data_IF_950438838437
#
_entry.id   IF_950438838437
#
_cell.length_a   1.000
_cell.length_b   1.000
_cell.length_c   1.000
_cell.angle_alpha   90.00
_cell.angle_beta   90.00
_cell.angle_gamma   90.00
#
_symmetry.space_group_name_H-M   'P 1'
#
loop_
_entity.id
_entity.type
_entity.pdbx_description
1 polymer ?
#
# COMPACT_ATOMS: atom_id res chain seq x y z
N UNK A 1 21.37 -5.95 4.64
CA UNK A 1 19.73 -4.52 4.49
C UNK A 1 19.74 -4.35 5.85
N UNK A 2 20.12 -3.56 6.69
CA UNK A 2 20.02 -3.29 8.21
C UNK A 2 19.54 -1.49 8.39
N UNK A 3 18.73 -1.44 9.49
CA UNK A 3 18.79 0.23 9.92
C UNK A 3 18.12 1.49 9.13
N UNK A 4 17.14 0.27 7.90
CA UNK A 4 16.18 0.97 7.05
C UNK A 4 15.06 1.01 7.86
N UNK A 5 14.56 2.19 6.88
CA UNK A 5 12.74 2.51 6.82
C UNK A 5 12.32 1.65 5.47
N UNK A 6 10.94 0.57 6.01
CA UNK A 6 10.60 0.67 4.69
C UNK A 6 9.08 0.79 4.89
N UNK A 7 8.79 1.62 3.17
CA UNK A 7 6.99 1.51 3.19
C UNK A 7 6.76 0.49 1.82
N UNK A 8 5.83 0.01 2.34
CA UNK A 8 5.65 -1.35 1.97
C UNK A 8 3.87 -1.06 0.88
N UNK A 9 3.66 -1.53 0.05
CA UNK A 9 2.74 -0.67 -0.52
C UNK A 9 1.80 -2.82 -1.17
N UNK A 10 1.11 -3.13 -0.47
CA UNK A 10 0.58 -3.99 -0.62
C UNK A 10 -0.45 -4.53 0.12
N UNK A 11 -1.07 -5.63 -0.55
CA UNK A 11 -2.86 -5.48 -0.07
C UNK A 11 -2.86 -6.42 1.39
N UNK A 12 -4.22 -6.05 1.68
CA UNK A 12 -4.63 -6.49 3.13
C UNK A 12 -3.36 -7.35 4.03
N UNK A 13 -2.98 -6.73 5.20
CA UNK A 13 -2.07 -7.38 5.75
C UNK A 13 -2.70 -8.92 6.77
N UNK A 14 -4.13 -8.71 7.18
CA UNK A 14 -4.58 -9.74 7.26
C UNK A 14 -5.37 -10.84 6.79
N UNK A 15 -5.10 -11.05 5.50
CA UNK A 15 -5.12 -11.70 4.44
C UNK A 15 -4.31 -13.09 4.71
N UNK A 16 -4.22 -14.49 3.95
CA UNK A 16 -3.30 -15.40 4.08
C UNK A 16 -1.84 -14.98 4.01
N UNK A 17 -1.33 -15.56 4.50
CA UNK A 17 -0.05 -15.14 4.59
C UNK A 17 0.45 -15.78 3.31
N UNK A 18 1.47 -14.91 2.62
CA UNK A 18 1.75 -15.36 0.83
C UNK A 18 3.26 -14.59 1.23
N UNK A 19 3.85 -14.92 -0.06
CA UNK A 19 5.24 -14.67 -0.63
C UNK A 19 5.56 -12.78 0.33
N UNK A 20 5.30 -11.86 -0.46
CA UNK A 20 5.03 -10.54 0.62
C UNK A 20 5.06 -10.57 2.29
N UNK A 21 4.22 -11.20 2.30
CA UNK A 21 4.39 -10.84 4.14
C UNK A 21 5.72 -11.70 4.65
N UNK A 22 5.64 -12.53 4.40
CA UNK A 22 7.64 -13.24 4.77
C UNK A 22 8.48 -12.41 4.18
N UNK A 23 8.66 -11.78 3.21
CA UNK A 23 9.87 -11.02 2.77
C UNK A 23 10.03 -9.67 4.12
N UNK A 24 8.27 -9.55 4.19
CA UNK A 24 8.16 -8.35 5.09
C UNK A 24 8.60 -8.76 6.72
N UNK A 25 8.50 -9.86 6.77
CA UNK A 25 8.45 -10.40 8.25
C UNK A 25 10.34 -10.41 8.47
N UNK A 26 10.43 -11.08 7.58
CA UNK A 26 12.42 -11.10 7.45
C UNK A 26 13.32 -9.80 7.46
N UNK A 27 12.83 -8.41 7.02
CA UNK A 27 13.31 -7.67 6.59
C UNK A 27 12.84 -6.14 7.66
N UNK A 28 11.92 -7.24 8.39
CA UNK A 28 11.20 -6.53 9.62
C UNK A 28 12.49 -6.88 10.98
N UNK A 29 12.91 -7.88 11.12
CA UNK A 29 13.78 -8.04 12.27
C UNK A 29 14.93 -7.56 12.00
N UNK A 30 15.33 -6.31 10.77
CA UNK A 30 16.31 -5.46 11.23
C UNK A 30 15.98 -4.49 10.66
N UNK A 31 15.03 -3.88 10.31
CA UNK A 31 14.65 -2.65 9.45
C UNK A 31 13.31 -2.21 10.37
N UNK A 32 12.93 -1.26 10.19
CA UNK A 32 11.48 -0.69 10.30
C UNK A 32 10.90 -0.95 9.39
N UNK A 33 9.29 -1.74 9.48
CA UNK A 33 8.77 -1.62 8.04
C UNK A 33 7.29 -0.79 8.11
N UNK A 34 6.76 -0.56 7.32
CA UNK A 34 5.37 0.36 7.43
C UNK A 34 4.81 -0.39 6.12
N UNK A 35 3.93 -1.44 6.57
CA UNK A 35 2.64 -2.08 5.76
C UNK A 35 1.36 -1.24 5.43
N UNK A 36 1.39 -0.52 4.29
CA UNK A 36 0.15 0.29 4.17
C UNK A 36 -0.68 -0.87 3.55
N UNK A 37 -1.71 -1.09 3.81
CA UNK A 37 -3.15 -1.93 3.21
C UNK A 37 -3.14 -1.39 1.95
N UNK A 38 -2.60 -1.22 0.90
CA UNK A 38 -3.15 -0.33 -0.20
C UNK A 38 -4.07 -1.68 -1.35
N UNK A 39 -4.98 -1.06 -1.80
CA UNK A 39 -5.95 -1.66 -2.31
C UNK A 39 -6.20 -0.38 -3.86
N UNK A 40 -5.37 -0.82 -4.53
CA UNK A 40 -5.26 -0.07 -5.80
C UNK A 40 -6.40 0.19 -6.61
N UNK A 41 -6.09 -0.31 -7.73
CA UNK A 41 -7.29 0.00 -8.93
C UNK A 41 -8.14 -0.47 -9.16
N UNK A 42 -8.86 -1.60 -8.11
CA UNK A 42 -9.61 -2.36 -7.66
C UNK A 42 -11.25 -1.90 -7.73
N UNK A 43 -11.60 -1.58 -8.88
CA UNK A 43 -13.33 -0.49 -8.36
C UNK A 43 -14.05 -1.46 -7.51
N UNK A 44 -14.55 -0.80 -6.62
CA UNK A 44 -15.03 -1.81 -5.29
C UNK A 44 -16.77 -2.01 -6.70
N UNK A 45 -17.30 -3.34 -6.73
CA UNK A 45 -18.24 -3.73 -6.64
C UNK A 45 -19.33 -3.17 -6.23
N UNK A 46 -20.47 -2.66 -6.30
CA UNK A 46 -21.77 -2.60 -5.34
C UNK A 46 -22.39 -3.40 -5.11
N UNK A 47 -22.15 -4.42 -4.16
CA UNK A 47 -22.75 -5.82 -3.71
C UNK A 47 -22.86 -5.85 -1.75
N UNK A 48 -24.02 -6.40 -1.47
CA UNK A 48 -24.20 -6.15 -0.51
C UNK A 48 -22.75 -6.91 0.77
N UNK A 49 -21.89 -7.73 0.10
CA UNK A 49 -20.98 -8.33 1.12
C UNK A 49 -19.97 -7.04 1.01
N UNK A 50 -19.95 -5.73 0.39
CA UNK A 50 -18.97 -4.66 0.17
C UNK A 50 -19.36 -3.61 1.66
N UNK A 51 -20.71 -4.00 1.53
CA UNK A 51 -20.94 -3.04 3.23
C UNK A 51 -20.57 -3.40 4.26
N UNK A 52 -20.34 -4.76 4.95
CA UNK A 52 -20.03 -5.55 5.67
C UNK A 52 -18.58 -5.02 5.52
N UNK A 53 -18.07 -5.04 4.25
CA UNK A 53 -16.14 -5.26 4.22
C UNK A 53 -15.96 -3.77 4.56
N UNK A 54 -16.88 -2.95 4.39
CA UNK A 54 -16.62 -1.30 4.34
C UNK A 54 -16.31 -0.93 6.04
N UNK A 55 -17.74 -1.61 6.80
CA UNK A 55 -17.64 -1.53 8.38
C UNK A 55 -16.53 -1.88 8.89
N UNK A 56 -15.62 -2.99 8.12
CA UNK A 56 -14.85 -3.42 9.09
C UNK A 56 -13.29 -2.41 8.69
N UNK A 57 -13.79 -2.15 7.49
CA UNK A 57 -12.71 -0.85 6.89
C UNK A 57 -12.92 0.25 7.74
N UNK A 58 -13.85 0.93 7.91
CA UNK A 58 -13.83 2.17 8.78
C UNK A 58 -13.21 1.91 10.56
N UNK A 59 -13.73 0.33 11.16
CA UNK A 59 -13.19 0.31 12.23
C UNK A 59 -11.25 -0.21 11.99
N UNK A 60 -10.54 -0.72 11.40
CA UNK A 60 -9.61 -0.41 10.58
C UNK A 60 -9.02 0.75 10.83
N UNK A 61 -9.54 1.90 10.35
CA UNK A 61 -9.09 3.30 9.94
C UNK A 61 -8.79 3.82 11.08
N UNK A 62 -10.12 3.64 11.73
CA UNK A 62 -9.94 4.49 13.09
C UNK A 62 -8.98 3.63 14.40
N UNK A 63 -8.96 2.28 13.81
CA UNK A 63 -7.31 1.82 14.88
C UNK A 63 -6.13 1.86 14.51
N UNK A 64 -6.23 3.13 13.78
CA UNK A 64 -4.69 3.81 13.49
C UNK A 64 -3.71 3.06 13.06
N UNK A 65 -2.57 3.29 13.23
CA UNK A 65 -1.08 2.33 13.71
C UNK A 65 -1.27 1.35 14.44
N UNK A 66 -1.29 -0.35 13.47
CA UNK A 66 -1.03 -1.27 14.65
C UNK A 66 0.34 -1.79 14.16
N UNK A 67 0.78 -2.35 15.34
CA UNK A 67 2.11 -3.04 15.55
C UNK A 67 2.04 -4.41 15.71
N UNK A 68 1.63 -5.49 14.90
CA UNK A 68 1.00 -6.53 14.87
C UNK A 68 2.76 -7.46 15.08
N UNK A 69 3.59 -7.11 14.85
CA UNK A 69 5.19 -7.24 15.31
C UNK A 69 6.57 -6.18 15.78
N UNK A 70 7.08 -7.01 16.02
CA UNK A 70 8.11 -5.95 16.46
C UNK A 70 8.76 -5.25 15.31
N UNK A 71 8.78 -4.18 15.23
CA UNK A 71 9.37 -3.55 14.19
C UNK A 71 8.25 -3.02 12.90
N UNK A 72 7.44 -3.91 12.66
CA UNK A 72 6.20 -4.10 11.67
C UNK A 72 4.99 -3.25 11.94
N UNK A 73 4.98 -2.55 11.21
CA UNK A 73 3.67 -1.42 11.54
C UNK A 73 2.61 -1.27 10.20
N UNK A 74 1.51 -1.47 10.71
CA UNK A 74 -0.02 -1.43 9.53
C UNK A 74 -0.39 -0.06 9.84
N UNK A 75 -0.79 0.02 8.64
CA UNK A 75 -1.21 1.43 8.50
C UNK A 75 -2.85 0.80 7.19
N UNK A 76 -3.81 1.30 7.28
CA UNK A 76 -4.64 0.88 6.81
C UNK A 76 -5.10 2.26 6.40
N UNK A 77 -5.36 2.93 4.76
CA UNK A 77 -5.57 4.61 5.13
C UNK A 77 -6.87 4.64 4.84
N UNK A 78 -7.43 5.75 5.48
CA UNK A 78 -9.06 6.39 4.56
C UNK A 78 -8.65 6.40 3.06
N UNK A 79 -9.61 5.97 2.66
CA UNK A 79 -9.99 6.85 1.36
C UNK A 79 -11.48 6.87 0.66
N UNK A 80 -11.40 8.17 0.12
CA UNK A 80 -12.80 8.18 -0.42
C UNK A 80 -13.46 6.80 -1.59
N UNK A 81 -14.27 6.80 -1.34
CA UNK A 81 -14.84 5.00 -2.29
C UNK A 81 -15.90 5.72 -3.80
N UNK A 82 -14.72 6.79 -4.18
CA UNK A 82 -15.65 7.16 -5.26
C UNK A 82 -14.36 7.13 -6.47
N UNK A 83 -14.55 5.66 -7.53
CA UNK A 83 -13.69 6.03 -8.60
C UNK A 83 -14.16 6.24 -9.60
N UNK A 84 -13.17 7.01 -10.06
CA UNK A 84 -13.37 7.56 -11.72
C UNK A 84 -13.47 9.34 -11.90
N UNK A 85 -14.02 9.77 -10.40
CA UNK A 85 -14.05 11.02 -10.12
C UNK A 85 -12.25 11.55 -9.97
N UNK A 86 -12.05 12.40 -10.88
CA UNK A 86 -10.53 13.24 -10.97
C UNK A 86 -10.61 14.18 -9.58
N UNK A 87 -11.32 14.50 -8.66
CA UNK A 87 -11.62 15.46 -7.33
C UNK A 87 -11.10 14.14 -6.37
N UNK A 88 -11.75 13.01 -6.74
CA UNK A 88 -11.45 11.75 -5.19
C UNK A 88 -10.53 11.48 -5.46
N UNK A 89 -9.72 11.05 -6.76
CA UNK A 89 -8.33 11.31 -6.83
C UNK A 89 -7.47 11.52 -6.62
N UNK A 90 -7.09 12.69 -6.78
CA UNK A 90 -6.68 13.90 -5.85
C UNK A 90 -6.61 14.36 -4.65
N UNK A 91 -7.65 13.92 -3.68
CA UNK A 91 -7.72 14.26 -2.42
C UNK A 91 -7.23 12.61 -1.93
N UNK A 92 -7.31 11.65 -2.94
CA UNK A 92 -6.98 10.24 -2.08
C UNK A 92 -5.47 10.16 -2.08
N UNK A 93 -5.03 10.62 -3.12
CA UNK A 93 -3.43 10.90 -3.22
C UNK A 93 -2.89 11.87 -2.38
N UNK A 94 -3.50 12.60 -1.83
CA UNK A 94 -3.17 13.74 -0.67
C UNK A 94 -3.57 13.17 0.53
N UNK A 95 -4.55 12.37 0.98
CA UNK A 95 -4.84 11.77 2.00
C UNK A 95 -3.81 10.66 2.36
N UNK A 96 -3.87 9.61 1.21
CA UNK A 96 -2.63 8.76 1.41
C UNK A 96 -1.47 9.22 1.49
N UNK A 97 -0.83 10.44 1.05
CA UNK A 97 0.54 11.09 1.82
C UNK A 97 0.20 11.26 2.91
N UNK A 98 -0.61 12.25 3.14
CA UNK A 98 -0.44 12.53 5.01
C UNK A 98 -0.65 11.62 5.67
N UNK A 99 -1.07 10.74 5.70
CA UNK A 99 -1.35 9.47 6.31
C UNK A 99 0.01 8.82 6.33
N UNK A 100 0.46 8.21 5.04
CA UNK A 100 1.82 7.96 5.49
C UNK A 100 2.89 8.54 6.10
N UNK A 101 3.20 9.95 5.48
CA UNK A 101 3.66 10.45 6.47
C UNK A 101 3.58 10.45 7.73
N UNK A 102 2.96 10.89 8.43
CA UNK A 102 2.74 10.83 9.42
C UNK A 102 2.54 9.60 10.42
N UNK A 103 2.68 8.50 9.51
CA UNK A 103 2.82 6.85 10.05
C UNK A 103 4.37 6.77 10.00
N UNK A 104 5.18 7.57 8.76
CA UNK A 104 6.56 7.68 8.82
C UNK A 104 6.86 8.19 10.36
N UNK A 105 6.60 9.61 10.45
CA UNK A 105 7.04 10.42 11.42
C UNK A 105 7.25 9.74 12.89
N UNK A 106 6.65 8.46 12.67
CA UNK A 106 6.35 7.96 14.17
C UNK A 106 7.68 6.90 14.36
N UNK A 107 7.49 6.50 13.39
CA UNK A 107 8.48 5.19 13.20
C UNK A 107 9.99 5.13 12.41
N UNK A 108 9.88 6.41 11.52
CA UNK A 108 11.65 6.58 11.07
C UNK A 108 12.72 6.27 11.66
N UNK A 109 13.59 5.28 11.14
CA UNK A 109 14.72 5.09 11.77
C UNK A 109 16.23 4.83 10.55
N UNK A 110 16.01 6.01 9.79
CA UNK A 110 17.08 5.62 8.47
C UNK A 110 16.47 6.21 7.46
N UNK A 111 17.21 5.46 6.31
CA UNK A 111 17.32 5.88 5.17
C UNK A 111 15.82 5.39 4.70
N UNK A 112 14.47 5.97 3.64
CA UNK A 112 13.78 5.05 3.32
C UNK A 112 13.56 4.02 2.05
N UNK A 113 12.97 3.10 2.17
CA UNK A 113 12.75 2.20 0.82
C UNK A 113 11.52 1.99 0.69
N UNK A 114 11.31 2.78 -0.83
CA UNK A 114 9.52 2.20 -1.00
C UNK A 114 9.53 0.19 -1.80
N UNK A 115 8.75 -0.19 -1.12
CA UNK A 115 8.69 -1.38 -1.95
C UNK A 115 7.28 -1.68 -1.97
N UNK A 116 6.89 -2.30 -3.06
CA UNK A 116 5.86 -2.48 -3.87
C UNK A 116 5.61 -3.54 -4.82
N UNK A 117 4.64 -4.11 -4.23
CA UNK A 117 3.77 -5.17 -4.84
C UNK A 117 2.88 -5.37 -5.63
N UNK A 118 2.64 -3.82 -6.10
CA UNK A 118 1.40 -3.24 -6.87
C UNK A 118 2.08 -2.88 -7.72
N UNK A 119 1.56 -2.34 -8.98
CA UNK A 119 1.96 -1.48 -9.90
C UNK A 119 1.47 -0.22 -9.84
N UNK A 120 0.49 -0.03 -9.49
CA UNK A 120 -0.30 1.04 -9.22
C UNK A 120 0.06 2.32 -8.58
N UNK A 121 1.12 2.26 -8.03
CA UNK A 121 2.01 3.28 -7.00
C UNK A 121 2.75 4.90 -7.61
N UNK A 122 2.96 4.55 -9.04
CA UNK A 122 3.85 5.32 -9.61
C UNK A 122 3.76 6.71 -8.83
N UNK A 123 2.56 6.99 -8.98
CA UNK A 123 1.86 8.46 -8.55
C UNK A 123 2.31 8.85 -7.37
N UNK A 124 2.87 7.92 -6.38
CA UNK A 124 3.06 8.47 -5.52
C UNK A 124 4.65 8.11 -4.68
N UNK A 125 5.67 7.85 -5.50
CA UNK A 125 6.75 7.95 -5.54
C UNK A 125 7.37 9.06 -5.56
N UNK A 126 7.47 10.48 -6.05
CA UNK A 126 7.70 11.70 -5.54
C UNK A 126 7.16 11.94 -4.34
N UNK A 127 6.17 11.82 -3.86
CA UNK A 127 5.99 12.29 -2.09
C UNK A 127 6.94 11.64 -1.15
N UNK A 128 7.54 10.72 -1.95
CA UNK A 128 8.70 10.58 -0.58
C UNK A 128 9.94 10.08 -0.73
N UNK A 129 10.74 10.84 -0.39
CA UNK A 129 12.41 10.69 -0.89
C UNK A 129 13.18 9.39 -0.52
N UNK A 130 13.11 8.66 -0.90
CA UNK A 130 13.22 7.02 -0.97
C UNK A 130 14.90 7.44 -1.60
N UNK A 131 15.81 6.52 -1.10
CA UNK A 131 16.92 5.60 -1.42
C UNK A 131 17.13 4.78 -2.54
N UNK A 132 15.72 4.11 -2.40
CA UNK A 132 15.44 2.91 -3.26
C UNK A 132 14.12 2.77 -3.63
N UNK A 133 13.48 2.27 -4.66
CA UNK A 133 11.89 1.68 -5.09
C UNK A 133 12.21 0.31 -5.58
N UNK A 134 11.68 -0.25 -4.88
CA UNK A 134 11.87 -1.76 -5.34
C UNK A 134 9.71 -2.70 -5.56
N UNK A 135 10.54 -2.88 -6.74
CA UNK A 135 9.20 -3.53 -7.67
C UNK A 135 9.24 -5.07 -7.40
N UNK A 136 8.15 -5.90 -6.52
CA UNK A 136 7.77 -6.73 -6.22
C UNK A 136 7.01 -7.74 -7.27
N UNK A 137 7.48 -8.19 -8.25
CA UNK A 137 6.18 -8.36 -9.67
C UNK A 137 6.42 -9.84 -9.03
N UNK A 138 5.05 -10.32 -8.01
CA UNK A 138 4.57 -11.52 -8.03
C UNK A 138 3.73 -12.27 -8.62
N UNK A 139 2.95 -11.85 -9.45
CA UNK A 139 1.56 -12.24 -10.07
C UNK A 139 1.53 -11.15 -11.70
N UNK A 140 0.69 -12.16 -12.53
CA UNK A 140 0.54 -10.85 -13.68
C UNK A 140 -0.69 -10.27 -13.19
N UNK A 141 -0.55 -9.08 -12.82
CA UNK A 141 -1.75 -8.54 -12.38
C UNK A 141 -2.60 -7.93 -13.39
N UNK A 142 -2.07 -8.09 -14.88
CA UNK A 142 -3.10 -7.99 -16.13
C UNK A 142 -4.36 -9.00 -16.49
N UNK A 143 -3.64 -10.18 -15.69
CA UNK A 143 -4.65 -11.59 -15.91
C UNK A 143 -5.49 -11.43 -15.15
N UNK A 144 -6.05 -10.59 -13.72
CA UNK A 144 -6.85 -10.97 -13.33
C UNK A 144 -8.32 -10.49 -13.56
N UNK A 145 -8.97 -10.74 -13.26
CA UNK A 145 -10.33 -10.30 -13.39
C UNK A 145 -10.60 -8.97 -13.02
N UNK A 146 -11.63 -8.28 -13.20
CA UNK A 146 -12.10 -7.18 -12.95
C UNK A 146 -11.12 -5.96 -13.08
N UNK A 147 -9.81 -6.12 -13.41
CA UNK A 147 -8.82 -5.18 -13.82
C UNK A 147 -8.75 -4.50 -15.03
N UNK A 148 -8.55 -3.30 -15.43
CA UNK A 148 -8.29 -2.37 -16.51
C UNK A 148 -6.76 -2.81 -16.73
N UNK A 149 -6.65 -4.10 -18.26
CA UNK A 149 -5.38 -4.67 -18.77
C UNK A 149 -4.18 -3.02 -19.29
N UNK A 150 -4.97 -2.28 -20.18
CA UNK A 150 -4.19 -1.34 -20.72
C UNK A 150 -4.00 -0.33 -19.29
N UNK A 151 -4.69 -0.34 -18.59
CA UNK A 151 -3.92 0.62 -17.37
C UNK A 151 -3.05 0.30 -16.51
N UNK A 152 -3.03 -1.31 -15.81
CA UNK A 152 -2.38 -2.10 -15.09
C UNK A 152 -1.08 -2.09 -16.08
N UNK A 153 -0.90 -2.37 -17.44
CA UNK A 153 0.20 -2.34 -18.33
C UNK A 153 0.62 -0.78 -18.07
N UNK A 154 0.08 0.21 -18.16
CA UNK A 154 0.62 1.58 -18.27
C UNK A 154 1.63 1.99 -16.95
N UNK A 155 0.75 1.50 -16.03
CA UNK A 155 0.67 1.87 -14.14
C UNK A 155 2.34 0.67 -14.07
N UNK A 156 2.52 -0.13 -14.38
CA UNK A 156 3.45 -1.36 -14.63
C UNK A 156 5.06 -0.51 -15.08
N UNK A 157 4.94 -0.05 -16.67
CA UNK A 157 5.75 1.05 -17.38
C UNK A 157 6.07 1.84 -16.72
N UNK A 158 5.28 2.59 -16.01
CA UNK A 158 5.54 4.09 -15.62
C UNK A 158 6.32 3.68 -14.02
N UNK A 159 6.21 2.40 -13.30
CA UNK A 159 6.55 2.30 -12.31
C UNK A 159 8.17 1.36 -12.42
N UNK A 160 8.35 0.96 -13.64
CA UNK A 160 9.61 0.28 -14.18
C UNK A 160 10.37 1.39 -14.73
N UNK A 161 10.27 2.28 -14.74
CA UNK A 161 10.61 3.77 -15.84
C UNK A 161 11.63 4.97 -14.45
#
# INVERSE_FOLDING_TARGET
MEGRTILCFASGYEAPPTSKHHVMHLLAEQNRVLWVNYHGSRTPSASTSDLKYMGKKAAQVFAGLKNPRKNLYVLTPLLVPLPGRAWAVRLNKWMLECQIQRALQKIRSGPLQIWSFTPDISYLLDCFEAEKVVYYCVDDHSSFTGYNVKQVLREEKDLCE
#
